data_IF_862851107343
#
_entry.id   IF_862851107343
#
_cell.length_a   1.000
_cell.length_b   1.000
_cell.length_c   1.000
_cell.angle_alpha   90.00
_cell.angle_beta   90.00
_cell.angle_gamma   90.00
#
_symmetry.space_group_name_H-M   'P 1'
#
loop_
_entity.id
_entity.type
_entity.pdbx_description
1 polymer ?
#
# COMPACT_ATOMS: atom_id res chain seq x y z
N UNK A 1 -13.41 6.86 -40.21
CA UNK A 1 -12.91 7.45 -39.27
C UNK A 1 -12.74 6.94 -38.22
N UNK A 2 -11.79 6.70 -37.55
CA UNK A 2 -11.48 6.08 -35.86
C UNK A 2 -11.51 6.83 -34.74
N UNK A 3 -11.83 6.26 -33.50
CA UNK A 3 -12.20 6.52 -32.45
C UNK A 3 -12.71 5.69 -31.52
N UNK A 4 -11.34 5.41 -30.68
CA UNK A 4 -11.59 4.64 -29.35
C UNK A 4 -12.16 5.22 -28.30
N UNK A 5 -13.06 4.56 -27.63
CA UNK A 5 -13.38 4.55 -26.21
C UNK A 5 -13.10 3.26 -25.26
N UNK A 6 -11.76 3.51 -24.70
CA UNK A 6 -11.88 2.54 -24.27
C UNK A 6 -12.02 2.38 -22.62
N UNK A 7 -12.33 1.14 -22.40
CA UNK A 7 -13.03 0.78 -21.14
C UNK A 7 -11.65 0.69 -19.85
N UNK A 8 -12.29 1.37 -18.95
CA UNK A 8 -11.09 0.90 -17.78
C UNK A 8 -11.73 1.38 -16.76
N UNK A 9 -12.52 0.31 -15.35
CA UNK A 9 -13.00 0.15 -14.05
C UNK A 9 -11.89 0.01 -13.24
N UNK A 10 -12.36 0.84 -12.27
CA UNK A 10 -11.55 0.38 -10.85
C UNK A 10 -10.25 0.81 -10.16
N UNK A 11 -10.52 2.00 -10.19
CA UNK A 11 -9.32 2.53 -8.94
C UNK A 11 -10.02 3.28 -7.54
N UNK A 12 -9.48 3.61 -6.76
CA UNK A 12 -10.03 3.90 -5.02
C UNK A 12 -11.11 3.40 -4.60
N UNK A 13 -10.94 2.02 -3.72
CA UNK A 13 -10.81 1.85 -2.42
C UNK A 13 -9.15 1.71 -2.40
N UNK A 14 -8.84 2.93 -1.83
CA UNK A 14 -7.24 2.92 -0.74
C UNK A 14 -7.23 2.09 0.35
N UNK A 15 -7.43 0.60 -0.05
CA UNK A 15 -7.62 -0.57 1.33
C UNK A 15 -6.00 0.34 2.65
N UNK A 16 -6.46 0.45 3.55
CA UNK A 16 -5.85 0.90 4.51
C UNK A 16 -4.37 0.15 4.29
N UNK A 17 -3.49 0.63 3.76
CA UNK A 17 -2.21 -0.06 3.60
C UNK A 17 -1.14 0.26 4.44
N UNK A 18 -0.60 -1.20 4.60
CA UNK A 18 0.13 -1.54 6.16
C UNK A 18 1.25 -1.38 5.48
N UNK A 19 2.51 -1.46 6.30
CA UNK A 19 3.76 -0.51 5.90
C UNK A 19 4.26 -1.98 5.07
N UNK A 20 5.20 -2.24 4.21
CA UNK A 20 5.81 -3.34 3.69
C UNK A 20 6.09 -4.75 4.60
N UNK A 21 6.61 -4.32 5.43
CA UNK A 21 6.66 -5.58 6.37
C UNK A 21 5.63 -5.92 7.08
N UNK A 22 4.73 -5.63 7.66
CA UNK A 22 3.36 -6.10 7.56
C UNK A 22 2.41 -6.63 6.22
N UNK A 23 2.65 -5.95 5.59
CA UNK A 23 1.80 -6.26 4.54
C UNK A 23 2.55 -7.82 4.04
N UNK A 24 4.04 -7.74 3.78
CA UNK A 24 4.63 -8.94 3.42
C UNK A 24 4.33 -10.29 3.90
N UNK A 25 4.17 -9.45 5.90
CA UNK A 25 3.73 -11.12 6.56
C UNK A 25 2.46 -11.26 6.66
N UNK A 26 1.52 -10.22 6.19
CA UNK A 26 -0.19 -10.70 5.62
C UNK A 26 -0.24 -10.54 7.45
N UNK A 27 0.04 -9.30 8.47
CA UNK A 27 -0.34 -9.17 9.98
C UNK A 27 -0.58 -7.43 9.78
N UNK A 28 -1.91 -7.39 10.76
CA UNK A 28 -2.65 -6.41 10.76
C UNK A 28 -1.64 -5.10 11.46
N UNK A 29 -1.54 -4.13 10.48
CA UNK A 29 -0.41 -2.85 10.68
C UNK A 29 -1.11 -2.02 11.84
N UNK A 30 -0.50 -1.32 12.60
CA UNK A 30 -1.17 -0.31 13.22
C UNK A 30 -1.37 1.03 12.57
N UNK A 31 -0.61 1.52 11.46
CA UNK A 31 -0.59 2.52 10.50
C UNK A 31 0.65 3.88 11.55
N UNK A 32 1.11 3.27 12.90
CA UNK A 32 2.18 4.37 12.86
C UNK A 32 3.22 4.24 12.17
N UNK A 33 4.23 5.04 12.43
CA UNK A 33 5.80 4.82 11.82
C UNK A 33 7.09 5.10 12.73
N UNK A 34 7.56 4.44 13.37
CA UNK A 34 7.59 3.09 13.20
C UNK A 34 6.28 1.58 13.52
N UNK A 35 5.81 1.24 13.06
CA UNK A 35 5.24 0.27 13.47
C UNK A 35 5.21 -0.62 14.50
N UNK A 36 4.36 -0.89 15.51
CA UNK A 36 4.83 -2.39 16.30
C UNK A 36 5.50 -2.80 16.65
N UNK A 37 5.39 -3.33 15.33
CA UNK A 37 6.22 -4.94 14.31
C UNK A 37 7.16 -4.43 14.69
N UNK A 38 7.58 -3.06 13.71
CA UNK A 38 8.87 -2.62 13.43
C UNK A 38 9.86 -2.28 14.59
N UNK A 39 9.42 -1.47 15.14
CA UNK A 39 9.96 -1.28 16.28
C UNK A 39 10.79 -1.82 17.46
N UNK A 40 9.69 -2.97 17.72
CA UNK A 40 10.26 -4.20 18.35
C UNK A 40 11.32 -4.88 17.72
N UNK A 41 11.30 -4.69 16.66
CA UNK A 41 12.12 -5.86 15.85
C UNK A 41 13.24 -4.58 15.26
N UNK A 42 13.40 -3.32 15.43
CA UNK A 42 14.72 -2.54 15.32
C UNK A 42 14.72 -2.99 13.61
N UNK A 43 13.37 -2.67 13.08
CA UNK A 43 14.17 -2.65 11.77
C UNK A 43 13.05 -1.33 10.67
N UNK A 44 13.76 -1.13 9.44
CA UNK A 44 13.05 -0.07 9.02
C UNK A 44 11.43 -0.26 8.70
N UNK A 45 10.04 0.58 9.02
CA UNK A 45 9.49 0.88 8.72
C UNK A 45 8.84 1.55 7.62
N UNK A 46 9.09 0.73 6.49
CA UNK A 46 8.75 1.45 4.84
C UNK A 46 7.25 1.47 4.63
N UNK A 47 6.42 2.23 4.45
CA UNK A 47 4.96 2.39 4.03
C UNK A 47 5.63 2.29 2.39
N UNK A 48 4.63 1.54 1.37
CA UNK A 48 4.79 1.54 0.38
C UNK A 48 3.78 3.04 -0.20
N UNK A 49 4.77 4.00 -0.58
CA UNK A 49 4.03 5.20 -0.94
C UNK A 49 2.99 4.81 -1.90
N UNK A 50 1.61 5.03 -2.15
CA UNK A 50 0.96 4.37 -3.38
C UNK A 50 1.29 4.88 -4.46
N UNK A 51 1.91 4.11 -5.34
CA UNK A 51 2.54 3.71 -6.54
C UNK A 51 1.35 4.75 -7.66
N UNK A 52 1.79 5.62 -7.96
CA UNK A 52 1.24 6.91 -8.84
C UNK A 52 0.63 5.75 -10.04
N UNK A 53 -0.40 5.73 -10.32
CA UNK A 53 -1.20 5.48 -11.42
C UNK A 53 -0.04 5.31 -12.71
N UNK A 54 -0.18 4.84 -13.75
CA UNK A 54 0.12 4.39 -14.60
C UNK A 54 -1.31 3.42 -15.13
#
# INVERSE_FOLDING_TARGET
SDGQISSGNKMEKRVRVACQFCNRRKIRCDGIVPCMHCERRGIECVYPAGGRCQ
#
